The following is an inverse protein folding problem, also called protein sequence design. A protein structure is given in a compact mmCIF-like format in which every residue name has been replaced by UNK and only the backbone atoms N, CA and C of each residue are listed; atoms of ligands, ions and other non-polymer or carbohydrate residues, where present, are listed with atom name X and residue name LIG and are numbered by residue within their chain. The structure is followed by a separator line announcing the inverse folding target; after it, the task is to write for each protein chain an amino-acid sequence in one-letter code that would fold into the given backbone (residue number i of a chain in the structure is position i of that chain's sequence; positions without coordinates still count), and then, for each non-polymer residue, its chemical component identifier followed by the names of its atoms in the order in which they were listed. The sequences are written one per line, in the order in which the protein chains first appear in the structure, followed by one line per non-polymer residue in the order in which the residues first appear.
data_IF_652247857029
#
_entry.id   IF_652247857029
#
_cell.length_a   1.000
_cell.length_b   1.000
_cell.length_c   1.000
_cell.angle_alpha   90.00
_cell.angle_beta   90.00
_cell.angle_gamma   90.00
#
_symmetry.space_group_name_H-M   'P 1'
#
loop_
_entity.id
_entity.type
_entity.pdbx_description
1 polymer ?
#
# COMPACT_ATOMS: atom_id res chain seq x y z
N UNK A 1 9.41 -53.53 -8.89
CA UNK A 1 9.88 -52.89 -7.78
C UNK A 1 10.99 -52.23 -7.35
N UNK A 2 11.17 -51.09 -8.00
CA UNK A 2 12.76 -50.57 -7.70
C UNK A 2 13.03 -49.00 -7.04
N UNK A 3 12.20 -48.05 -7.42
CA UNK A 3 11.95 -46.83 -7.15
C UNK A 3 11.23 -46.87 -5.61
N UNK A 4 10.40 -47.44 -5.08
CA UNK A 4 10.62 -47.46 -3.73
C UNK A 4 12.03 -47.78 -2.56
N UNK A 5 12.92 -48.50 -2.74
CA UNK A 5 13.62 -48.98 -2.01
C UNK A 5 14.38 -48.01 -1.81
N UNK A 6 15.27 -47.00 -3.04
CA UNK A 6 15.77 -45.95 -2.95
C UNK A 6 15.76 -45.09 -2.06
N UNK A 7 14.86 -44.48 -1.25
CA UNK A 7 14.21 -43.67 -0.71
C UNK A 7 14.27 -43.99 0.80
N UNK A 8 14.48 -45.02 0.98
CA UNK A 8 15.07 -45.51 2.70
C UNK A 8 16.41 -45.73 2.61
N UNK A 9 16.97 -45.32 1.93
CA UNK A 9 18.52 -45.27 1.56
C UNK A 9 19.08 -44.94 3.04
N UNK A 10 19.72 -44.87 3.78
CA UNK A 10 19.85 -44.00 4.73
C UNK A 10 21.56 -42.96 4.56
N UNK A 11 21.07 -41.84 4.30
CA UNK A 11 22.23 -40.46 4.36
C UNK A 11 22.84 -39.67 5.41
N UNK A 12 24.02 -39.82 5.04
CA UNK A 12 24.67 -38.62 6.45
C UNK A 12 24.89 -37.42 6.13
N UNK A 13 23.72 -36.64 7.21
CA UNK A 13 23.90 -35.29 6.90
C UNK A 13 25.03 -34.78 7.11
N UNK A 14 25.56 -33.44 7.00
CA UNK A 14 26.08 -32.83 7.36
C UNK A 14 25.55 -31.23 7.44
N UNK A 15 25.23 -31.19 8.74
CA UNK A 15 24.68 -29.49 8.83
C UNK A 15 25.62 -28.66 9.89
N UNK A 16 26.80 -28.35 9.11
CA UNK A 16 27.63 -27.46 9.66
C UNK A 16 28.49 -27.78 10.40
N UNK A 17 28.69 -27.91 11.81
CA UNK A 17 29.55 -28.70 12.79
C UNK A 17 28.75 -29.94 13.28
N UNK A 18 27.27 -30.27 13.06
CA UNK A 18 26.56 -31.56 13.39
C UNK A 18 26.59 -31.88 12.37
N UNK A 19 27.14 -33.53 12.64
CA UNK A 19 26.82 -34.81 11.65
C UNK A 19 25.58 -35.19 12.30
N UNK A 20 24.67 -35.57 10.99
CA UNK A 20 23.54 -36.73 11.66
C UNK A 20 23.80 -37.80 10.68
N UNK A 21 23.77 -38.85 11.31
CA UNK A 21 24.00 -40.56 10.95
C UNK A 21 22.88 -40.86 10.04
N UNK A 22 22.90 -42.12 9.19
CA UNK A 22 21.38 -42.81 9.33
C UNK A 22 20.14 -42.50 9.28
N UNK A 23 19.89 -41.28 8.65
CA UNK A 23 18.68 -40.64 8.29
C UNK A 23 18.16 -40.97 6.62
N UNK A 24 16.94 -41.49 7.03
CA UNK A 24 16.34 -42.01 5.50
C UNK A 24 16.14 -40.50 4.85
N UNK A 25 16.33 -40.80 3.44
CA UNK A 25 16.48 -39.77 2.79
C UNK A 25 15.21 -38.90 2.49
N UNK A 26 14.00 -39.59 2.69
CA UNK A 26 12.73 -38.59 2.50
C UNK A 26 12.87 -37.34 3.78
N UNK A 27 13.25 -37.77 4.50
CA UNK A 27 12.90 -36.78 5.94
C UNK A 27 13.80 -35.53 5.04
N UNK A 28 14.84 -35.71 4.59
CA UNK A 28 15.81 -34.68 4.51
C UNK A 28 14.98 -33.89 3.25
N UNK A 29 14.28 -34.22 2.28
CA UNK A 29 13.70 -33.88 1.05
C UNK A 29 12.40 -32.69 1.58
N UNK A 30 11.58 -33.70 2.75
CA UNK A 30 10.66 -33.36 3.35
C UNK A 30 10.86 -32.10 4.50
N UNK A 31 12.04 -32.14 4.99
CA UNK A 31 12.88 -30.90 5.58
C UNK A 31 13.29 -30.24 4.84
N UNK A 32 13.52 -29.94 3.95
CA UNK A 32 13.88 -28.82 3.35
C UNK A 32 12.94 -28.06 2.05
N UNK A 33 11.97 -28.90 1.99
CA UNK A 33 11.05 -28.20 1.62
C UNK A 33 10.07 -27.36 2.43
N UNK A 34 9.96 -28.04 3.81
CA UNK A 34 9.22 -27.19 4.89
C UNK A 34 10.04 -25.95 5.14
N UNK A 35 11.47 -26.25 5.30
CA UNK A 35 12.36 -24.76 5.62
C UNK A 35 11.75 -23.78 4.84
N UNK A 36 12.20 -24.28 3.35
CA UNK A 36 11.71 -23.31 2.37
C UNK A 36 10.52 -22.34 2.24
N UNK A 37 10.14 -23.18 2.89
CA UNK A 37 8.18 -22.78 2.83
C UNK A 37 8.27 -21.73 4.34
N UNK A 38 8.89 -22.21 5.50
CA UNK A 38 8.56 -21.71 6.34
C UNK A 38 9.26 -19.91 6.15
N UNK A 39 10.71 -20.08 5.64
CA UNK A 39 11.56 -18.97 5.17
C UNK A 39 10.91 -17.80 4.12
N UNK A 40 9.74 -18.51 3.04
CA UNK A 40 9.49 -17.99 2.06
C UNK A 40 8.30 -17.34 3.10
N UNK A 41 7.34 -17.67 4.17
CA UNK A 41 6.37 -17.75 4.88
C UNK A 41 6.43 -16.11 5.36
N UNK A 42 8.05 -16.06 6.19
CA UNK A 42 8.53 -15.18 7.13
C UNK A 42 9.24 -14.15 6.83
N UNK A 43 9.22 -14.35 5.01
CA UNK A 43 9.88 -12.97 4.13
C UNK A 43 7.99 -11.97 3.72
N UNK A 44 7.17 -13.26 3.54
CA UNK A 44 6.24 -12.78 2.79
C UNK A 44 5.12 -12.15 4.53
N UNK A 45 5.40 -12.63 5.56
CA UNK A 45 4.61 -11.54 6.87
C UNK A 45 5.47 -9.91 7.18
N UNK A 46 6.54 -10.47 7.04
CA UNK A 46 7.50 -9.16 6.94
C UNK A 46 7.02 -7.98 5.73
N UNK A 47 6.93 -8.18 4.65
CA UNK A 47 6.43 -7.50 3.79
C UNK A 47 4.91 -7.16 3.32
N UNK A 48 4.08 -7.92 4.48
CA UNK A 48 3.01 -8.19 4.41
C UNK A 48 2.99 -6.41 5.41
N UNK A 49 3.51 -6.46 6.84
CA UNK A 49 3.33 -5.32 7.81
C UNK A 49 3.83 -4.37 6.89
N UNK A 50 5.04 -4.13 6.38
CA UNK A 50 5.16 -3.34 6.01
C UNK A 50 4.22 -2.07 4.72
N UNK A 51 3.48 -3.41 3.92
CA UNK A 51 2.83 -2.89 2.70
C UNK A 51 1.58 -2.48 3.78
N UNK A 52 1.44 -2.94 4.84
CA UNK A 52 0.06 -2.36 5.38
C UNK A 52 0.16 -1.09 6.13
N UNK A 53 1.32 -0.90 6.85
CA UNK A 53 1.97 0.26 7.19
C UNK A 53 2.13 1.82 6.16
N UNK A 54 2.67 1.38 5.34
CA UNK A 54 3.02 2.21 3.64
C UNK A 54 1.10 2.43 3.32
N UNK A 55 0.56 1.40 2.96
CA UNK A 55 -0.96 1.50 2.73
C UNK A 55 -1.51 2.61 3.74
N UNK A 56 -1.86 2.75 4.92
CA UNK A 56 -2.35 3.53 5.83
C UNK A 56 -1.61 4.98 5.99
N UNK A 57 -0.43 4.76 6.02
CA UNK A 57 0.37 6.58 5.56
C UNK A 57 -0.55 6.99 4.57
N UNK A 58 -0.28 6.19 3.02
CA UNK A 58 -0.94 7.00 2.07
C UNK A 58 -2.44 7.00 2.20
N UNK A 59 -3.42 6.40 2.49
CA UNK A 59 -4.49 6.40 3.40
C UNK A 59 -4.98 8.07 3.60
N UNK A 60 -4.18 7.84 4.64
CA UNK A 60 -3.96 9.14 5.66
C UNK A 60 -4.03 10.45 4.47
N UNK A 61 -3.27 10.42 3.54
CA UNK A 61 -2.61 11.51 2.65
C UNK A 61 -3.84 11.74 1.37
N UNK A 62 -4.87 10.74 0.96
CA UNK A 62 -5.46 10.25 -0.28
C UNK A 62 -6.74 11.39 0.96
N UNK A 63 -6.84 11.49 2.01
CA UNK A 63 -8.05 11.86 3.25
C UNK A 63 -7.52 13.22 3.49
N UNK A 64 -6.86 13.65 3.54
CA UNK A 64 -6.30 15.28 3.78
C UNK A 64 -6.17 15.77 2.60
N UNK A 65 -6.08 15.34 0.93
CA UNK A 65 -6.19 15.82 -0.35
C UNK A 65 -7.65 15.76 -0.64
N UNK A 66 -8.68 14.96 0.16
CA UNK A 66 -9.89 15.31 -0.20
C UNK A 66 -10.81 16.41 0.22
N UNK A 67 -10.07 16.67 1.49
CA UNK A 67 -10.76 17.86 2.72
C UNK A 67 -9.83 19.22 1.81
N UNK A 68 -9.04 19.14 1.09
CA UNK A 68 -8.42 20.26 0.82
C UNK A 68 -8.82 20.88 -0.69
N UNK A 69 -9.47 19.67 -1.40
CA UNK A 69 -10.55 19.89 -2.61
C UNK A 69 -11.60 20.50 -2.14
N UNK A 70 -12.11 19.72 -1.06
CA UNK A 70 -13.35 20.09 -0.34
C UNK A 70 -13.42 21.64 -0.04
N UNK A 71 -12.31 21.88 0.60
CA UNK A 71 -11.96 23.28 1.81
C UNK A 71 -11.60 24.69 0.09
N UNK A 72 -11.14 24.08 -0.87
CA UNK A 72 -10.73 24.80 -2.18
C UNK A 72 -12.62 25.13 -2.84
N UNK A 73 -13.11 24.23 -3.00
CA UNK A 73 -14.20 24.27 -3.69
C UNK A 73 -15.18 25.52 -2.38
N UNK A 74 -15.34 25.04 -1.33
CA UNK A 74 -16.06 26.00 -1.08
C UNK A 74 -15.77 27.20 -1.07
N UNK A 75 -14.16 27.28 -1.05
CA UNK A 75 -13.86 28.87 -1.16
C UNK A 75 -14.24 29.50 -2.33
N UNK A 76 -13.81 28.67 -3.71
CA UNK A 76 -14.48 29.55 -5.06
C UNK A 76 -15.86 29.53 -4.96
N UNK A 77 -16.49 29.22 -4.19
CA UNK A 77 -18.25 29.29 -4.44
C UNK A 77 -17.91 30.19 -3.16
N UNK A 78 -17.61 30.67 -2.54
CA UNK A 78 -18.13 31.92 -2.03
C UNK A 78 -17.57 33.03 -2.51
N UNK A 79 -16.09 32.95 -3.62
CA UNK A 79 -15.72 33.78 -4.37
C UNK A 79 -16.52 33.91 -5.31
N UNK A 80 -16.81 33.31 -6.09
CA UNK A 80 -17.57 33.10 -7.25
C UNK A 80 -19.13 34.57 -6.62
N UNK A 81 -20.20 34.20 -5.14
CA UNK A 81 -21.22 34.86 -4.98
C UNK A 81 -20.62 36.01 -4.85
N UNK A 82 -19.45 36.25 -4.53
CA UNK A 82 -18.80 37.71 -3.69
C UNK A 82 -18.70 38.44 -5.00
N UNK A 83 -18.21 37.61 -5.81
CA UNK A 83 -17.72 38.72 -7.28
C UNK A 83 -18.99 38.64 -7.99
N UNK A 84 -20.13 37.87 -7.80
CA UNK A 84 -21.12 38.39 -8.78
C UNK A 84 -22.39 39.27 -7.93
N UNK A 85 -22.20 39.63 -6.18
CA UNK A 85 -22.62 40.52 -5.69
C UNK A 85 -22.15 41.92 -5.59
N UNK A 86 -20.51 41.64 -6.22
CA UNK A 86 -19.65 43.38 -6.19
C UNK A 86 -20.19 43.45 -7.85
N UNK A 87 -20.75 43.24 -8.52
CA UNK A 87 -20.44 42.96 -9.98
C UNK A 87 -21.94 43.58 -9.88
N UNK A 88 -23.23 42.90 -9.18
CA UNK A 88 -24.51 43.40 -9.05
C UNK A 88 -24.56 44.97 -8.52
N UNK A 89 -23.75 45.49 -7.67
CA UNK A 89 -23.22 46.56 -7.10
C UNK A 89 -22.77 47.67 -7.68
N UNK A 90 -21.83 47.23 -8.34
CA UNK A 90 -21.27 47.55 -9.76
C UNK A 90 -22.09 47.90 -10.88
N UNK A 91 -23.14 47.14 -11.16
CA UNK A 91 -24.42 47.71 -12.24
C UNK A 91 -24.85 48.56 -11.57
N UNK A 92 -24.91 48.78 -10.52
CA UNK A 92 -25.75 50.13 -9.68
C UNK A 92 -25.21 51.25 -9.85
N UNK A 93 -23.95 51.52 -9.57
CA UNK A 93 -22.85 52.52 -9.75
C UNK A 93 -22.39 52.62 -11.26
N UNK A 94 -23.22 53.51 -11.72
CA UNK A 94 -23.32 54.39 -13.06
C UNK A 94 -23.39 54.19 -14.42
N UNK A 95 -23.72 54.46 -15.15
CA UNK A 95 -23.69 55.84 -15.63
C UNK A 95 -24.27 57.41 -15.15
N UNK A 96 -23.95 58.30 -14.14
CA UNK A 96 -24.62 59.41 -13.91
C UNK A 96 -24.76 60.23 -15.38
N UNK A 97 -25.64 59.93 -16.07
CA UNK A 97 -25.97 60.85 -17.23
C UNK A 97 -25.48 62.45 -17.17
N UNK A 98 -24.63 62.34 -17.60
CA UNK A 98 -24.07 64.24 -17.64
C UNK A 98 -24.73 64.78 -18.90
N UNK A 99 -25.60 64.40 -19.26
CA UNK A 99 -26.01 64.99 -20.36
C UNK A 99 -28.11 65.58 -20.20
N UNK A 100 -28.01 66.71 -19.46
CA UNK A 100 -29.78 67.30 -19.19
C UNK A 100 -29.37 68.62 -19.67
N UNK A 101 -29.17 69.05 -20.82
CA UNK A 101 -29.66 70.73 -20.81
C UNK A 101 -29.39 71.80 -20.08
#
# INVERSE_FOLDING_TARGET
MYVAQNNLIPVTLHLGPTIVTNIPLFYVIIGSLLTGLIVAYLIHLVNTIFITFSMRGKDTKIKEGKNEIADLTKRVHQLEIENEKLKDHSILEEPRDTNAL
#
